data_IF_395861838037
#
_entry.id   IF_395861838037
#
_cell.length_a   1.000
_cell.length_b   1.000
_cell.length_c   1.000
_cell.angle_alpha   90.00
_cell.angle_beta   90.00
_cell.angle_gamma   90.00
#
_symmetry.space_group_name_H-M   'P 1'
#
loop_
_entity.id
_entity.type
_entity.pdbx_description
1 polymer ?
#
# COMPACT_ATOMS: atom_id res chain seq x y z
N UNK A 1 -27.08 25.20 27.27
CA UNK A 1 -27.91 26.12 26.10
C UNK A 1 -27.52 24.98 25.10
N UNK A 2 -28.22 24.14 24.22
CA UNK A 2 -28.80 22.86 23.94
C UNK A 2 -28.84 23.28 22.53
N UNK A 3 -27.78 23.24 21.59
CA UNK A 3 -27.73 23.14 19.77
C UNK A 3 -28.18 21.87 19.02
N UNK A 4 -29.15 21.42 18.64
CA UNK A 4 -29.58 20.68 17.89
C UNK A 4 -29.36 21.05 16.60
N UNK A 5 -28.57 19.88 16.11
CA UNK A 5 -28.41 20.12 14.35
C UNK A 5 -29.10 19.11 13.76
N UNK A 6 -30.14 19.60 12.98
CA UNK A 6 -30.77 18.92 11.96
C UNK A 6 -30.23 18.09 10.91
N UNK A 7 -30.32 17.06 10.84
CA UNK A 7 -30.26 16.24 9.78
C UNK A 7 -31.13 16.26 8.31
N UNK A 8 -30.75 17.10 7.56
CA UNK A 8 -31.35 17.35 6.16
C UNK A 8 -30.66 15.56 5.12
N UNK A 9 -31.82 14.66 5.06
CA UNK A 9 -32.07 13.57 4.39
C UNK A 9 -32.37 14.45 2.75
N UNK A 10 -31.65 13.97 1.65
CA UNK A 10 -32.20 14.29 0.91
C UNK A 10 -32.00 13.09 -0.31
N UNK A 11 -33.33 12.41 -0.82
CA UNK A 11 -33.25 11.45 -1.78
C UNK A 11 -33.27 11.73 -3.29
N UNK A 12 -32.64 11.26 -3.97
CA UNK A 12 -32.23 11.53 -5.68
C UNK A 12 -32.61 10.21 -5.70
N UNK A 13 -33.73 9.78 -6.88
CA UNK A 13 -33.54 9.01 -7.55
C UNK A 13 -33.83 9.59 -8.85
N UNK A 14 -32.88 8.44 -9.83
CA UNK A 14 -33.06 9.01 -11.14
C UNK A 14 -33.00 7.63 -11.72
N UNK A 15 -33.91 7.30 -11.92
CA UNK A 15 -33.74 6.10 -13.19
C UNK A 15 -33.26 6.56 -14.51
N UNK A 16 -32.53 5.78 -15.33
CA UNK A 16 -32.60 5.44 -16.81
C UNK A 16 -32.17 4.52 -16.92
N UNK A 17 -33.08 3.42 -17.96
CA UNK A 17 -33.25 2.62 -18.84
C UNK A 17 -32.41 3.20 -20.16
N UNK A 18 -31.55 2.20 -20.54
CA UNK A 18 -31.46 2.29 -22.66
C UNK A 18 -30.95 0.81 -22.72
N UNK A 19 -31.85 0.30 -23.80
CA UNK A 19 -31.57 -1.18 -24.25
C UNK A 19 -30.64 -0.64 -25.31
N UNK A 20 -30.10 -1.91 -26.21
CA UNK A 20 -29.52 -1.70 -27.49
C UNK A 20 -28.82 -2.84 -27.99
N UNK A 21 -28.68 -3.96 -27.84
CA UNK A 21 -28.88 -4.34 -29.05
C UNK A 21 -27.63 -4.53 -30.27
N UNK A 22 -27.37 -5.78 -29.98
CA UNK A 22 -26.54 -6.03 -31.69
C UNK A 22 -25.60 -6.92 -31.64
N UNK A 23 -25.45 -7.84 -31.78
CA UNK A 23 -24.37 -8.85 -32.21
C UNK A 23 -24.22 -8.84 -33.64
N UNK A 24 -23.18 -9.32 -34.73
CA UNK A 24 -23.26 -9.99 -35.77
C UNK A 24 -22.16 -11.21 -35.68
N UNK A 25 -22.91 -12.07 -36.32
CA UNK A 25 -22.62 -13.50 -36.65
C UNK A 25 -21.21 -13.76 -37.64
N UNK A 26 -20.64 -14.50 -37.21
CA UNK A 26 -19.43 -15.65 -37.70
C UNK A 26 -19.32 -15.26 -39.48
N UNK A 27 -18.21 -15.63 -39.59
CA UNK A 27 -17.68 -15.96 -40.83
C UNK A 27 -16.68 -17.20 -40.72
N UNK A 28 -16.95 -18.46 -41.10
CA UNK A 28 -15.85 -19.60 -40.94
C UNK A 28 -14.90 -19.28 -42.35
N UNK A 29 -13.56 -19.29 -42.37
CA UNK A 29 -12.70 -19.06 -43.50
C UNK A 29 -12.44 -20.90 -43.32
N UNK A 30 -12.19 -21.59 -44.35
CA UNK A 30 -11.74 -22.97 -44.45
C UNK A 30 -10.12 -22.64 -44.86
N UNK A 31 -9.24 -23.72 -44.66
CA UNK A 31 -7.95 -24.00 -45.65
C UNK A 31 -7.01 -23.24 -45.30
N UNK A 32 -5.83 -24.08 -45.10
CA UNK A 32 -4.35 -23.49 -45.34
C UNK A 32 -3.49 -24.96 -44.55
N UNK A 33 -3.18 -25.38 -45.52
CA UNK A 33 -2.12 -26.95 -44.83
C UNK A 33 -1.02 -26.72 -44.39
N UNK A 34 -0.42 -27.65 -43.12
CA UNK A 34 0.87 -27.29 -42.38
C UNK A 34 2.18 -27.32 -42.83
N UNK A 35 2.55 -26.02 -42.37
CA UNK A 35 4.14 -25.93 -42.72
C UNK A 35 4.93 -26.37 -40.97
N UNK A 36 5.90 -27.19 -41.19
CA UNK A 36 6.42 -28.05 -40.69
C UNK A 36 7.85 -26.77 -40.54
N UNK A 37 8.14 -26.64 -39.17
CA UNK A 37 9.67 -26.31 -38.90
C UNK A 37 9.63 -24.88 -38.42
N UNK A 38 9.20 -24.15 -37.10
CA UNK A 38 9.71 -23.44 -36.75
C UNK A 38 9.54 -23.52 -34.73
N UNK A 39 11.15 -23.98 -34.51
CA UNK A 39 11.16 -24.28 -33.24
C UNK A 39 11.51 -22.66 -32.82
N UNK A 40 10.42 -21.80 -32.34
CA UNK A 40 10.08 -20.36 -31.13
C UNK A 40 11.03 -20.99 -29.74
N UNK A 41 12.02 -20.19 -29.66
CA UNK A 41 12.74 -20.02 -28.71
C UNK A 41 11.51 -19.66 -27.64
N UNK A 42 11.66 -20.61 -26.57
CA UNK A 42 10.30 -20.49 -25.31
C UNK A 42 11.09 -19.61 -24.82
N UNK A 43 10.86 -18.13 -24.61
CA UNK A 43 11.37 -17.01 -23.84
C UNK A 43 11.06 -17.61 -22.46
N UNK A 44 11.79 -17.48 -21.65
CA UNK A 44 11.37 -17.95 -20.01
C UNK A 44 10.59 -16.57 -19.60
N UNK A 45 9.09 -17.02 -19.27
CA UNK A 45 8.76 -15.72 -18.48
C UNK A 45 8.94 -15.91 -17.34
N UNK A 46 10.07 -14.59 -16.82
CA UNK A 46 10.52 -14.90 -15.59
C UNK A 46 8.89 -14.13 -14.51
N UNK A 47 8.80 -15.21 -13.93
CA UNK A 47 7.58 -15.22 -12.94
C UNK A 47 8.60 -14.44 -11.85
N UNK A 48 7.53 -13.09 -11.73
CA UNK A 48 8.21 -11.95 -10.81
C UNK A 48 8.08 -12.49 -9.78
N UNK A 49 8.97 -13.07 -9.16
CA UNK A 49 9.94 -13.89 -7.56
C UNK A 49 8.56 -13.02 -6.42
N UNK A 50 8.02 -12.86 -6.41
CA UNK A 50 6.82 -12.32 -5.01
C UNK A 50 7.31 -12.95 -4.30
N UNK A 51 8.31 -12.36 -3.31
CA UNK A 51 8.90 -12.73 -1.74
C UNK A 51 7.97 -12.50 -0.95
N UNK A 52 7.36 -13.47 -0.07
CA UNK A 52 6.00 -13.77 0.81
C UNK A 52 6.40 -12.67 1.49
N UNK A 53 4.90 -11.98 1.48
CA UNK A 53 4.24 -11.34 1.97
C UNK A 53 4.22 -11.87 3.35
N UNK A 54 4.32 -11.38 4.88
CA UNK A 54 3.38 -11.53 6.21
C UNK A 54 2.64 -10.29 6.52
N UNK A 55 1.91 -10.39 7.31
CA UNK A 55 1.42 -8.98 8.02
C UNK A 55 1.42 -10.18 9.67
N UNK A 56 1.44 -8.87 10.34
CA UNK A 56 1.42 -8.54 11.75
C UNK A 56 0.93 -7.33 12.15
N UNK A 57 0.57 -7.40 14.15
CA UNK A 57 -0.22 -6.81 14.51
C UNK A 57 0.72 -6.48 15.58
N UNK A 58 1.40 -5.08 15.50
CA UNK A 58 2.66 -4.55 16.84
C UNK A 58 2.06 -3.14 16.94
N UNK A 59 2.48 -2.80 18.61
CA UNK A 59 2.08 -1.86 18.51
C UNK A 59 3.44 -0.58 17.72
N UNK A 60 2.92 0.27 17.36
CA UNK A 60 3.70 1.33 16.68
C UNK A 60 3.62 2.61 17.23
N UNK A 61 4.71 3.66 17.01
CA UNK A 61 4.73 4.95 17.58
C UNK A 61 4.90 5.31 16.18
N UNK A 62 5.04 6.81 16.22
CA UNK A 62 5.17 7.87 15.30
C UNK A 62 6.28 8.81 15.50
N UNK A 63 6.96 9.34 14.98
CA UNK A 63 8.40 10.54 14.97
C UNK A 63 8.65 11.65 13.32
N UNK A 64 9.06 12.60 14.43
CA UNK A 64 8.96 13.40 13.04
C UNK A 64 9.65 14.93 13.72
N UNK A 65 9.14 15.86 14.27
CA UNK A 65 9.53 16.89 14.35
C UNK A 65 11.07 17.19 14.49
N UNK A 66 11.22 16.78 15.49
CA UNK A 66 12.85 17.13 16.21
C UNK A 66 13.68 15.94 15.57
N UNK A 67 13.78 15.94 14.29
CA UNK A 67 14.58 14.74 13.57
C UNK A 67 14.64 15.43 11.71
N UNK A 68 13.59 16.52 11.49
CA UNK A 68 13.57 17.08 10.22
C UNK A 68 14.93 17.81 10.04
N UNK A 69 15.08 17.70 8.95
CA UNK A 69 17.01 17.67 8.24
C UNK A 69 17.54 16.76 8.35
N UNK A 70 17.68 16.01 9.46
CA UNK A 70 18.48 15.00 9.92
C UNK A 70 18.40 13.41 8.77
N UNK A 71 19.62 13.04 8.66
CA UNK A 71 19.74 11.86 7.59
C UNK A 71 19.21 10.55 9.04
N UNK A 72 18.73 9.53 7.92
CA UNK A 72 18.17 8.32 8.88
C UNK A 72 19.27 7.36 8.79
N UNK A 73 19.15 6.35 9.06
CA UNK A 73 20.08 5.09 9.24
C UNK A 73 19.81 4.65 8.26
N UNK A 74 19.02 4.77 7.03
CA UNK A 74 19.27 4.33 5.64
C UNK A 74 19.80 5.39 4.75
N UNK A 75 20.11 6.57 5.19
CA UNK A 75 20.25 7.85 4.22
C UNK A 75 19.73 8.71 4.05
N UNK A 76 17.98 8.48 3.81
CA UNK A 76 17.22 9.56 3.48
C UNK A 76 16.79 10.21 4.29
N UNK A 77 17.10 11.41 4.24
CA UNK A 77 17.47 13.03 4.77
C UNK A 77 15.32 13.11 5.20
N UNK A 78 14.83 13.31 6.59
CA UNK A 78 13.71 12.96 6.60
C UNK A 78 13.52 14.49 6.77
N UNK A 79 12.02 14.80 6.05
CA UNK A 79 11.24 15.60 5.92
C UNK A 79 10.01 15.87 6.39
N UNK A 80 9.06 16.67 6.81
CA UNK A 80 7.83 16.74 6.73
C UNK A 80 7.01 16.22 6.26
N UNK A 81 7.43 15.92 4.90
CA UNK A 81 6.68 14.90 3.95
C UNK A 81 6.91 13.81 3.44
N UNK A 82 8.20 13.34 3.96
CA UNK A 82 8.74 12.15 4.01
C UNK A 82 7.57 10.92 4.27
N UNK A 83 7.18 9.70 3.40
CA UNK A 83 6.56 8.75 3.99
C UNK A 83 7.80 7.48 3.89
N UNK A 84 7.83 7.02 5.33
CA UNK A 84 8.64 6.19 5.49
C UNK A 84 7.99 4.97 7.07
N UNK A 85 9.49 4.32 7.53
CA UNK A 85 8.70 3.52 8.94
C UNK A 85 10.07 3.61 9.14
N UNK A 86 10.59 3.23 10.47
CA UNK A 86 11.49 2.68 11.14
C UNK A 86 11.58 1.26 11.31
N UNK A 87 12.31 0.30 11.76
CA UNK A 87 11.72 -0.85 12.28
C UNK A 87 13.71 -1.52 12.73
N UNK A 88 13.96 -2.00 13.74
CA UNK A 88 14.80 -2.07 13.97
C UNK A 88 15.53 -3.85 13.34
N UNK A 89 15.00 -4.64 12.61
CA UNK A 89 15.84 -5.45 12.00
C UNK A 89 15.47 -5.75 10.22
N UNK A 90 14.08 -5.40 10.09
CA UNK A 90 14.07 -5.50 8.41
C UNK A 90 14.78 -4.26 7.42
N UNK A 91 15.82 -5.24 6.29
CA UNK A 91 16.51 -4.34 5.40
C UNK A 91 15.91 -3.15 4.86
N UNK A 92 16.56 -1.81 4.83
CA UNK A 92 16.78 -0.40 4.50
C UNK A 92 15.80 -1.23 3.06
N UNK A 93 14.89 -0.18 2.66
CA UNK A 93 13.48 -0.73 1.26
C UNK A 93 13.10 -1.35 1.82
N UNK A 94 12.49 -2.33 2.76
CA UNK A 94 11.51 -2.83 2.77
C UNK A 94 10.40 -2.50 3.06
N UNK A 95 9.46 -2.65 1.80
CA UNK A 95 7.78 -2.11 1.36
C UNK A 95 7.12 -2.60 2.74
N UNK A 96 6.52 -1.73 3.38
CA UNK A 96 5.51 -2.08 4.41
C UNK A 96 3.98 -1.29 4.07
N UNK A 97 2.84 -1.88 4.31
CA UNK A 97 1.61 -1.25 4.56
C UNK A 97 1.07 -1.36 6.09
N UNK A 98 0.84 -0.60 6.21
CA UNK A 98 0.04 -0.21 7.50
C UNK A 98 -1.73 0.01 7.00
N UNK A 99 -1.83 -0.68 8.05
CA UNK A 99 -3.83 -0.35 8.02
C UNK A 99 -4.39 0.14 9.80
N UNK A 100 -5.15 0.81 9.51
CA UNK A 100 -5.52 1.41 10.57
C UNK A 100 -6.97 1.70 10.33
N UNK A 101 -7.60 1.69 11.17
CA UNK A 101 -9.03 2.26 10.93
C UNK A 101 -9.95 2.08 9.84
N UNK A 102 -9.64 1.19 8.77
CA UNK A 102 -10.17 1.46 7.67
C UNK A 102 -8.96 1.87 6.19
N UNK A 103 -7.98 2.48 7.03
CA UNK A 103 -7.46 3.45 5.82
C UNK A 103 -5.72 2.27 5.71
N UNK A 104 -5.73 2.89 4.64
CA UNK A 104 -4.04 2.22 4.52
C UNK A 104 -3.36 3.25 3.97
N UNK A 105 -1.83 3.17 3.79
CA UNK A 105 -0.70 3.78 3.26
C UNK A 105 0.21 2.57 3.46
N UNK A 106 1.28 3.04 1.96
CA UNK A 106 2.88 2.01 2.07
C UNK A 106 3.55 2.88 2.20
N UNK A 107 4.78 2.23 3.40
CA UNK A 107 5.62 3.37 3.33
C UNK A 107 6.92 2.49 3.44
N UNK A 108 7.80 2.52 2.99
CA UNK A 108 9.68 2.15 3.25
C UNK A 108 10.19 2.10 4.35
N UNK A 109 11.30 1.22 4.84
CA UNK A 109 12.20 1.22 5.86
C UNK A 109 13.32 1.95 5.47
N UNK A 110 13.28 3.10 5.92
CA UNK A 110 14.02 4.25 5.79
C UNK A 110 15.35 4.66 6.88
N UNK A 111 14.60 3.86 7.82
CA UNK A 111 15.14 4.24 9.71
C UNK A 111 15.45 2.81 10.43
N UNK A 112 16.25 2.94 11.93
CA UNK A 112 16.63 2.46 12.52
C UNK A 112 15.34 2.33 13.86
N UNK A 113 15.13 1.72 14.15
CA UNK A 113 14.16 1.80 15.43
C UNK A 113 12.69 1.01 15.47
N UNK A 114 11.40 1.21 16.52
CA UNK A 114 11.72 2.02 18.06
C UNK A 114 13.10 1.14 18.64
N UNK A 115 13.71 1.70 19.62
CA UNK A 115 14.28 1.52 20.86
C UNK A 115 13.73 1.10 22.00
N UNK A 116 12.47 1.83 22.02
CA UNK A 116 11.26 1.73 23.65
C UNK A 116 11.02 -0.07 22.98
N UNK A 117 11.23 -0.36 24.64
CA UNK A 117 10.41 -1.69 24.50
C UNK A 117 8.97 -1.90 24.42
N UNK A 118 8.45 -2.72 23.51
CA UNK A 118 6.93 -3.08 23.16
C UNK A 118 6.43 -2.43 22.11
N UNK A 119 7.41 -1.93 21.28
CA UNK A 119 7.25 -1.07 19.90
C UNK A 119 8.10 -1.86 18.64
N UNK A 120 7.09 -2.17 18.00
CA UNK A 120 7.86 -2.65 16.50
C UNK A 120 8.06 -1.79 15.61
N UNK A 121 6.81 -0.65 15.72
CA UNK A 121 7.31 -0.02 13.99
C UNK A 121 6.91 1.77 14.89
N UNK A 122 7.88 2.76 14.24
CA UNK A 122 8.16 3.87 13.98
C UNK A 122 7.80 4.58 13.00
N UNK A 123 6.61 5.24 13.13
CA UNK A 123 6.19 5.82 11.71
C UNK A 123 6.15 6.79 11.60
N UNK A 124 6.75 7.60 10.74
CA UNK A 124 6.89 9.13 10.38
C UNK A 124 6.15 9.66 10.34
N UNK A 125 6.34 10.85 10.88
CA UNK A 125 4.60 11.98 10.88
C UNK A 125 4.04 12.03 9.76
N UNK A 126 4.40 11.65 8.41
CA UNK A 126 3.49 11.60 7.68
C UNK A 126 2.70 10.54 7.16
N UNK A 127 3.83 9.72 7.29
CA UNK A 127 3.20 8.13 7.40
C UNK A 127 1.62 8.18 8.26
N UNK A 128 2.11 8.25 9.88
CA UNK A 128 1.11 8.01 10.94
C UNK A 128 -0.17 9.32 10.60
N UNK A 129 -0.13 10.26 9.63
CA UNK A 129 -1.26 11.17 9.40
C UNK A 129 -1.91 11.02 8.25
N UNK A 130 -1.41 10.32 7.22
CA UNK A 130 -2.04 9.18 6.22
C UNK A 130 -2.73 8.34 6.81
N UNK A 131 -2.29 7.29 7.38
CA UNK A 131 -3.15 6.29 7.76
C UNK A 131 -4.05 6.26 8.87
N UNK A 132 -4.34 7.68 9.27
CA UNK A 132 -5.43 8.03 10.49
C UNK A 132 -4.73 8.14 11.81
N UNK A 133 -3.02 7.33 12.04
CA UNK A 133 -2.50 7.16 13.45
C UNK A 133 -2.29 8.42 14.16
N UNK A 134 -1.97 9.62 13.80
CA UNK A 134 -1.22 10.33 14.00
C UNK A 134 -2.05 11.03 15.46
N UNK A 135 -3.27 11.35 15.57
CA UNK A 135 -4.05 11.43 17.11
C UNK A 135 -3.80 10.44 17.87
N UNK A 136 -3.62 8.96 17.41
CA UNK A 136 -3.47 8.18 18.52
C UNK A 136 -2.16 8.21 19.33
N UNK A 137 -1.04 8.42 18.69
CA UNK A 137 0.28 8.97 18.81
C UNK A 137 0.56 7.64 19.17
N UNK A 138 0.12 6.32 20.09
CA UNK A 138 1.35 4.62 20.17
C UNK A 138 0.03 4.04 20.15
N UNK A 139 0.15 3.04 19.86
CA UNK A 139 -1.04 2.01 20.15
C UNK A 139 -0.89 0.71 19.45
N UNK A 140 -1.47 -0.53 19.06
CA UNK A 140 -1.53 -1.71 17.84
C UNK A 140 -1.75 -1.10 16.25
N UNK A 141 -1.28 -1.20 15.45
CA UNK A 141 -1.80 -1.48 13.86
C UNK A 141 -1.35 -2.53 13.26
N UNK A 142 -2.08 -2.58 12.14
CA UNK A 142 -1.69 -3.70 11.03
C UNK A 142 -0.70 -3.56 10.66
N UNK A 143 0.06 -4.38 9.98
CA UNK A 143 1.36 -4.16 8.98
C UNK A 143 1.07 -5.01 7.86
N UNK A 144 0.91 -4.82 6.92
CA UNK A 144 2.14 -6.22 6.04
C UNK A 144 3.21 -5.46 5.16
N UNK A 145 4.20 -6.92 5.69
CA UNK A 145 5.57 -6.46 5.10
C UNK A 145 5.95 -7.38 3.88
N UNK A 146 6.37 -6.38 2.98
CA UNK A 146 6.62 -7.06 1.18
C UNK A 146 8.41 -6.74 1.37
N UNK A 147 8.83 -7.88 1.33
CA UNK A 147 10.43 -8.09 1.30
C UNK A 147 10.65 -7.22 0.05
N UNK A 148 12.20 -6.53 -0.59
CA UNK A 148 12.74 -6.30 -1.30
C UNK A 148 12.65 -7.40 -2.21
N UNK A 149 12.74 -7.43 -3.36
CA UNK A 149 12.79 -8.44 -4.62
C UNK A 149 14.46 -8.15 -4.77
N UNK A 150 15.02 -9.51 -4.20
CA UNK A 150 16.33 -9.98 -4.18
C UNK A 150 16.70 -9.29 -5.82
#
# INVERSE_FOLDING_TARGET
MTSKRTIRAIAGLACVTALGVAAPAATAQTGGSPVPGGTTPTEPTAQPSSSPSWTVHKAATWYGPGFWGKSTACGTVLTPTTIGVAHKKLPCGTVVTFSYAGRSVTATVIDRGPYRKGYAWDLTKKTAKRVGFLAVGSGPITATVTPPSG
#
